data_IF_787820467952
#
_entry.id   IF_787820467952
#
_cell.length_a   1.000
_cell.length_b   1.000
_cell.length_c   1.000
_cell.angle_alpha   90.00
_cell.angle_beta   90.00
_cell.angle_gamma   90.00
#
_symmetry.space_group_name_H-M   'P 1'
#
loop_
_entity.id
_entity.type
_entity.pdbx_description
1 polymer ?
#
# COMPACT_ATOMS: atom_id res chain seq x y z
N UNK A 1 -13.98 -7.46 17.29
CA UNK A 1 -14.14 -6.23 16.47
C UNK A 1 -12.72 -5.45 16.73
N UNK A 2 -12.68 -4.67 17.87
CA UNK A 2 -11.09 -3.76 18.21
C UNK A 2 -10.05 -4.29 17.84
N UNK A 3 -9.33 -5.45 18.07
CA UNK A 3 -8.44 -6.13 17.63
C UNK A 3 -8.05 -5.97 16.33
N UNK A 4 -9.02 -6.53 15.41
CA UNK A 4 -9.16 -7.16 13.84
C UNK A 4 -8.79 -5.77 13.48
N UNK A 5 -9.45 -4.83 13.89
CA UNK A 5 -9.13 -3.30 13.17
C UNK A 5 -7.78 -2.50 13.67
N UNK A 6 -7.70 -2.72 14.69
CA UNK A 6 -5.86 -2.30 15.14
C UNK A 6 -5.14 -3.26 14.43
N UNK A 7 -5.07 -4.26 13.76
CA UNK A 7 -4.39 -5.13 12.95
C UNK A 7 -4.46 -4.65 11.76
N UNK A 8 -5.58 -4.57 11.23
CA UNK A 8 -5.98 -4.06 9.64
C UNK A 8 -5.31 -2.57 9.64
N UNK A 9 -5.38 -1.57 10.54
CA UNK A 9 -4.58 -0.23 10.15
C UNK A 9 -2.92 -0.66 10.58
N UNK A 10 -2.84 -1.43 11.47
CA UNK A 10 -1.11 -1.68 11.69
C UNK A 10 -0.84 -1.88 9.86
N UNK A 11 -1.95 -3.02 9.36
CA UNK A 11 -1.47 -3.48 8.36
C UNK A 11 -1.20 -2.75 7.23
N UNK A 12 -1.18 -1.46 7.49
CA UNK A 12 -1.02 -0.42 6.15
C UNK A 12 0.52 -0.47 5.78
N UNK A 13 1.38 -0.45 7.62
CA UNK A 13 2.63 0.17 7.60
C UNK A 13 3.43 -0.79 6.25
N UNK A 14 3.94 0.11 5.18
CA UNK A 14 4.20 -0.25 3.90
C UNK A 14 5.56 -0.44 4.60
N UNK A 15 6.61 -0.48 5.21
CA UNK A 15 8.09 -1.08 5.90
C UNK A 15 7.46 -2.54 6.40
N UNK A 16 6.53 -3.17 6.84
CA UNK A 16 6.24 -4.50 6.91
C UNK A 16 5.25 -5.28 5.99
N UNK A 17 5.54 -4.58 4.27
CA UNK A 17 4.53 -5.27 3.29
C UNK A 17 5.00 -6.46 3.10
N UNK A 18 6.44 -6.68 2.70
CA UNK A 18 7.06 -8.20 2.83
C UNK A 18 6.95 -8.93 3.53
N UNK A 19 6.59 -8.82 4.93
CA UNK A 19 6.14 -9.37 6.59
C UNK A 19 5.08 -10.04 5.61
N UNK A 20 3.55 -9.39 5.66
CA UNK A 20 2.54 -9.84 5.31
C UNK A 20 2.16 -10.60 3.52
N UNK A 21 3.13 -9.78 2.64
CA UNK A 21 3.43 -10.77 1.85
C UNK A 21 3.72 -12.11 1.82
N UNK A 22 4.57 -12.44 3.23
CA UNK A 22 5.25 -13.98 2.88
C UNK A 22 4.12 -14.86 3.64
N UNK A 23 3.52 -13.89 4.97
CA UNK A 23 2.32 -14.40 5.98
C UNK A 23 1.39 -14.57 4.89
N UNK A 24 0.67 -14.19 3.77
CA UNK A 24 -0.30 -14.46 3.27
C UNK A 24 0.18 -15.43 1.86
N UNK A 25 0.97 -15.71 1.13
CA UNK A 25 1.60 -16.73 0.42
C UNK A 25 1.65 -18.06 0.96
N UNK A 26 2.10 -18.23 2.10
CA UNK A 26 2.29 -19.39 3.41
C UNK A 26 0.94 -19.96 3.66
N UNK A 27 -0.08 -19.32 3.78
CA UNK A 27 -1.66 -19.28 3.60
C UNK A 27 -2.35 -20.29 2.90
N UNK A 28 -2.70 -21.57 3.83
CA UNK A 28 -3.24 -22.78 3.28
C UNK A 28 -4.91 -22.89 3.02
N UNK A 29 -4.99 -22.66 2.33
CA UNK A 29 -6.61 -22.32 1.21
C UNK A 29 -6.97 -23.64 0.82
N UNK A 30 -6.12 -25.26 1.55
CA UNK A 30 -6.85 -26.03 0.87
C UNK A 30 -7.38 -27.14 2.36
N UNK A 31 -8.59 -27.28 2.80
CA UNK A 31 -8.92 -27.92 3.88
C UNK A 31 -8.13 -27.21 5.44
N UNK A 32 -9.21 -26.13 5.06
CA UNK A 32 -8.56 -25.24 6.59
C UNK A 32 -9.31 -25.74 7.54
N UNK A 33 -8.77 -26.16 8.46
CA UNK A 33 -8.82 -26.37 10.01
C UNK A 33 -9.34 -25.27 10.42
N UNK A 34 -11.13 -25.83 11.69
CA UNK A 34 -11.64 -24.84 12.26
C UNK A 34 -10.83 -23.70 12.82
N UNK A 35 -9.51 -23.92 13.47
CA UNK A 35 -8.88 -23.13 14.62
C UNK A 35 -8.17 -22.05 12.97
N UNK A 36 -7.46 -22.32 12.63
CA UNK A 36 -6.82 -21.44 11.85
C UNK A 36 -7.93 -20.82 10.65
N UNK A 37 -9.77 -20.89 10.40
CA UNK A 37 -9.96 -20.19 10.23
C UNK A 37 -10.12 -18.18 10.62
N UNK A 38 -10.61 -18.38 11.68
CA UNK A 38 -10.29 -16.45 11.86
C UNK A 38 -8.91 -16.13 11.41
N UNK A 39 -7.69 -17.08 11.89
CA UNK A 39 -6.49 -15.93 11.40
C UNK A 39 -6.55 -16.20 10.12
N UNK A 40 -6.94 -17.23 9.19
CA UNK A 40 -7.01 -16.55 7.59
C UNK A 40 -7.67 -15.59 7.25
N UNK A 41 -8.65 -15.12 7.60
CA UNK A 41 -9.61 -14.57 7.47
C UNK A 41 -9.38 -13.30 7.95
N UNK A 42 -8.83 -13.05 9.27
CA UNK A 42 -7.61 -11.80 9.89
C UNK A 42 -6.70 -11.18 8.20
N UNK A 43 -5.69 -12.41 8.24
CA UNK A 43 -4.83 -12.28 6.93
C UNK A 43 -5.25 -11.74 5.91
N UNK A 44 -6.51 -11.96 4.92
CA UNK A 44 -6.62 -11.81 3.83
C UNK A 44 -7.59 -10.23 3.98
N UNK A 45 -8.32 -9.81 5.66
CA UNK A 45 -8.79 -8.82 5.39
C UNK A 45 -7.30 -7.48 5.67
N UNK A 46 -6.20 -8.09 6.49
CA UNK A 46 -4.84 -7.45 5.83
C UNK A 46 -4.61 -6.73 4.97
N UNK A 47 -4.87 -8.13 3.73
CA UNK A 47 -4.36 -7.67 2.16
C UNK A 47 -5.15 -7.09 2.05
N UNK A 48 -6.28 -7.24 1.84
CA UNK A 48 -7.19 -6.29 0.95
C UNK A 48 -7.20 -5.13 1.38
N UNK A 49 -6.80 -4.79 2.93
CA UNK A 49 -6.92 -3.25 2.92
C UNK A 49 -5.39 -2.35 2.74
N UNK A 50 -4.46 -3.00 2.20
CA UNK A 50 -3.49 -2.87 1.80
C UNK A 50 -3.25 -2.92 0.69
N UNK A 51 -3.63 -3.76 -0.59
CA UNK A 51 -4.33 -3.63 -1.84
C UNK A 51 -5.13 -2.30 -1.77
N UNK A 52 -5.93 -2.05 -1.53
CA UNK A 52 -6.85 -0.59 -1.44
C UNK A 52 -6.19 0.29 -1.14
N UNK A 53 -5.40 0.90 -0.51
CA UNK A 53 -4.60 1.75 0.12
C UNK A 53 -3.18 1.86 -0.86
N UNK A 54 -2.70 1.39 -1.29
CA UNK A 54 -1.43 1.08 -2.79
C UNK A 54 -2.66 0.77 -4.46
N UNK A 55 -3.92 1.01 -4.19
CA UNK A 55 -4.50 0.37 -5.65
C UNK A 55 -4.50 1.63 -6.52
N UNK A 56 -3.94 2.89 -6.63
CA UNK A 56 -3.94 3.86 -7.41
C UNK A 56 -3.35 3.98 -8.57
N UNK A 57 -2.20 2.67 -8.91
CA UNK A 57 -1.66 2.75 -10.11
C UNK A 57 -2.98 1.54 -10.99
N UNK A 58 -3.43 1.30 -10.39
CA UNK A 58 -4.47 -0.05 -10.94
C UNK A 58 -5.93 0.50 -11.08
N UNK A 59 -6.36 1.61 -11.08
CA UNK A 59 -7.28 2.56 -11.82
C UNK A 59 -6.97 3.03 -13.30
N UNK A 60 -7.89 3.57 -13.67
CA UNK A 60 -7.96 4.58 -15.31
C UNK A 60 -6.82 5.43 -15.33
N UNK A 61 -6.27 5.77 -15.96
CA UNK A 61 -5.03 6.39 -16.10
C UNK A 61 -5.52 7.89 -15.94
N UNK A 62 -6.62 8.71 -15.81
CA UNK A 62 -7.00 10.14 -15.62
C UNK A 62 -6.78 9.93 -13.75
N UNK A 63 -7.32 8.91 -12.97
CA UNK A 63 -7.09 8.63 -11.89
C UNK A 63 -5.92 8.44 -11.01
N UNK A 64 -5.26 7.49 -11.47
CA UNK A 64 -3.82 7.27 -11.16
C UNK A 64 -3.22 8.53 -11.53
N UNK A 65 -2.82 9.72 -12.19
CA UNK A 65 -1.56 10.73 -12.17
C UNK A 65 -2.52 11.53 -11.65
N UNK A 66 -3.77 11.83 -11.09
CA UNK A 66 -4.23 12.64 -10.01
C UNK A 66 -3.73 12.42 -8.54
N UNK A 67 -3.69 10.71 -8.28
CA UNK A 67 -3.17 10.66 -7.07
C UNK A 67 -1.58 10.86 -7.15
N UNK A 68 -0.99 10.39 -8.26
CA UNK A 68 0.15 10.41 -8.29
C UNK A 68 0.83 11.68 -7.80
N UNK A 69 -0.03 12.98 -8.50
CA UNK A 69 0.63 14.48 -8.73
C UNK A 69 0.33 14.56 -6.90
N UNK A 70 -1.06 14.32 -6.44
CA UNK A 70 -1.40 14.52 -4.70
C UNK A 70 -0.16 13.50 -3.86
N UNK A 71 0.50 12.75 -4.29
CA UNK A 71 1.96 11.96 -3.23
C UNK A 71 3.11 12.90 -3.99
N UNK A 72 3.05 13.52 -5.16
CA UNK A 72 4.39 14.02 -5.06
C UNK A 72 4.25 15.80 -4.37
N UNK A 73 3.18 16.21 -4.18
CA UNK A 73 2.91 17.48 -4.20
C UNK A 73 3.08 17.29 -2.03
N UNK A 74 2.48 16.16 -1.98
CA UNK A 74 2.63 16.43 -0.48
C UNK A 74 4.19 15.63 -0.09
N UNK A 75 5.20 14.72 -0.74
CA UNK A 75 6.27 14.42 -0.50
C UNK A 75 7.33 15.83 -0.77
N UNK A 76 6.80 17.02 -1.54
CA UNK A 76 7.82 18.25 -1.66
C UNK A 76 7.46 18.87 -0.31
N UNK A 77 6.43 18.72 0.07
CA UNK A 77 5.97 19.37 0.97
C UNK A 77 6.93 18.95 2.53
N UNK A 78 6.81 17.63 2.53
CA UNK A 78 7.85 17.01 3.74
C UNK A 78 9.44 17.56 3.53
N UNK A 79 10.12 17.60 2.30
CA UNK A 79 11.55 17.67 2.25
C UNK A 79 11.94 18.50 1.95
N UNK A 80 11.05 20.13 1.86
CA UNK A 80 11.46 20.71 1.89
C UNK A 80 11.57 21.53 0.11
N UNK A 81 11.67 22.97 -0.41
CA UNK A 81 11.64 23.27 -1.32
C UNK A 81 12.90 23.13 -1.96
N UNK A 82 13.85 23.01 -1.17
CA UNK A 82 15.33 22.69 -2.03
C UNK A 82 15.77 21.22 -2.93
N UNK A 83 14.69 20.34 -2.60
CA UNK A 83 14.59 18.66 -3.32
C UNK A 83 13.83 18.96 -4.21
N UNK A 84 12.80 19.58 -4.40
CA UNK A 84 11.42 19.65 -5.24
C UNK A 84 11.92 20.39 -6.20
N UNK A 85 12.42 21.52 -6.51
CA UNK A 85 13.30 21.63 -7.77
C UNK A 85 13.98 20.63 -8.83
N UNK A 86 14.92 20.09 -7.87
CA UNK A 86 15.83 18.88 -8.58
C UNK A 86 15.27 17.94 -9.17
N UNK A 87 14.10 17.62 -8.32
CA UNK A 87 13.42 16.12 -8.95
C UNK A 87 12.26 16.73 -10.57
N UNK A 88 11.82 17.77 -9.96
CA UNK A 88 10.73 18.49 -11.18
C UNK A 88 12.00 18.22 -12.73
N UNK A 89 13.16 19.30 -12.29
CA UNK A 89 13.88 18.81 -13.54
C UNK A 89 14.21 17.84 -14.02
N UNK A 90 15.16 16.71 -13.36
CA UNK A 90 15.30 15.44 -13.92
C UNK A 90 13.87 14.65 -14.07
N UNK A 91 12.88 14.87 -13.26
CA UNK A 91 11.34 14.32 -14.78
C UNK A 91 10.85 14.66 -15.96
N UNK A 92 11.20 15.91 -15.82
CA UNK A 92 11.52 16.76 -17.27
C UNK A 92 12.25 16.15 -18.39
N UNK A 93 13.77 16.50 -17.76
CA UNK A 93 14.82 16.03 -18.85
C UNK A 93 14.56 14.28 -19.42
N UNK A 94 13.57 13.74 -18.76
CA UNK A 94 13.47 11.82 -18.51
C UNK A 94 11.79 11.83 -19.75
N UNK A 95 11.26 12.80 -19.94
CA UNK A 95 9.94 12.80 -20.88
C UNK A 95 10.15 12.96 -22.66
N UNK A 96 11.63 12.94 -22.76
CA UNK A 96 12.15 12.93 -23.93
C UNK A 96 12.76 11.85 -24.60
#
# INVERSE_FOLDING_TARGET
MRHAMVEMVLATDISRHFEYLVKFNKMNVVDVPDDARDGNSLTICNMLVKCADISNPTREWSLCQKWAYRIVEEYFDQVGSFQSTRWVTILAQKAH
#
